data_IF_508026506968
#
_entry.id   IF_508026506968
#
_cell.length_a   1.000
_cell.length_b   1.000
_cell.length_c   1.000
_cell.angle_alpha   90.00
_cell.angle_beta   90.00
_cell.angle_gamma   90.00
#
_symmetry.space_group_name_H-M   'P 1'
#
loop_
_entity.id
_entity.type
_entity.pdbx_description
1 polymer ?
#
# COMPACT_ATOMS: atom_id res chain seq x y z
N UNK A 1 -13.58 84.39 -5.87
CA UNK A 1 -14.10 82.80 -5.12
C UNK A 1 -12.90 82.21 -5.20
N UNK A 2 -12.87 81.48 -4.36
CA UNK A 2 -11.50 80.89 -3.79
C UNK A 2 -10.71 79.77 -5.18
N UNK A 3 -9.93 79.72 -5.37
CA UNK A 3 -8.50 79.35 -4.15
C UNK A 3 -7.03 78.95 -4.99
N UNK A 4 -5.76 79.42 -4.86
CA UNK A 4 -4.81 78.80 -4.63
C UNK A 4 -4.47 77.10 -5.83
N UNK A 5 -3.06 78.03 -6.61
CA UNK A 5 -2.27 77.09 -6.81
C UNK A 5 -0.96 76.37 -5.43
N UNK A 6 -0.50 75.56 -5.58
CA UNK A 6 0.48 75.58 -4.64
C UNK A 6 1.56 74.21 -4.95
N UNK A 7 2.29 74.66 -5.50
CA UNK A 7 3.71 73.17 -5.21
C UNK A 7 4.34 73.49 -4.46
N UNK A 8 4.84 72.08 -3.86
CA UNK A 8 5.29 72.07 -2.86
C UNK A 8 6.04 70.40 -2.66
N UNK A 9 7.27 70.47 -3.21
CA UNK A 9 7.85 69.11 -3.17
C UNK A 9 7.65 68.40 -1.68
N UNK A 10 7.57 67.40 -1.93
CA UNK A 10 8.40 66.37 -0.26
C UNK A 10 8.97 65.25 -0.85
N UNK A 11 10.21 65.37 0.00
CA UNK A 11 10.88 64.27 0.09
C UNK A 11 10.79 63.53 1.35
N UNK A 12 10.78 62.05 1.21
CA UNK A 12 11.11 61.37 2.74
C UNK A 12 12.50 60.91 2.35
N UNK A 13 13.47 61.00 3.27
CA UNK A 13 14.51 60.21 3.51
C UNK A 13 14.11 58.84 3.95
N UNK A 14 14.60 58.21 3.20
CA UNK A 14 14.87 56.53 3.74
C UNK A 14 16.70 56.10 3.92
N UNK A 15 16.88 56.19 5.40
CA UNK A 15 18.03 55.38 5.70
C UNK A 15 18.82 54.14 4.84
N UNK A 16 20.01 54.29 4.32
CA UNK A 16 20.20 53.52 3.91
C UNK A 16 21.23 52.66 5.13
N UNK A 17 20.92 51.40 5.93
CA UNK A 17 21.69 50.78 7.21
C UNK A 17 22.40 49.51 6.37
N UNK A 18 23.60 49.90 5.88
CA UNK A 18 24.99 49.22 5.86
C UNK A 18 24.65 48.02 7.04
N UNK A 19 24.48 47.11 7.21
CA UNK A 19 24.96 45.85 8.18
C UNK A 19 26.34 45.75 7.80
N UNK A 20 27.50 46.25 8.35
CA UNK A 20 28.77 45.64 7.99
C UNK A 20 28.56 44.19 9.11
N UNK A 21 28.91 42.61 8.80
CA UNK A 21 28.92 41.79 9.55
C UNK A 21 29.84 40.83 8.69
N UNK A 22 31.06 41.42 10.16
CA UNK A 22 32.41 40.30 9.87
C UNK A 22 32.55 39.22 9.19
N UNK A 23 33.73 39.32 8.03
CA UNK A 23 34.02 37.93 7.84
C UNK A 23 35.11 37.56 9.28
N UNK A 24 34.71 36.29 10.10
CA UNK A 24 35.65 35.74 10.46
C UNK A 24 35.78 34.01 9.90
N UNK A 25 37.03 34.15 8.93
CA UNK A 25 37.64 32.65 8.85
C UNK A 25 38.15 31.72 9.84
N UNK A 26 37.27 30.68 9.60
CA UNK A 26 37.85 30.00 10.95
C UNK A 26 37.83 28.57 9.91
N UNK A 27 39.18 27.93 8.94
CA UNK A 27 39.62 26.53 8.39
C UNK A 27 38.97 25.96 9.21
N UNK A 28 38.17 24.65 9.42
CA UNK A 28 38.03 23.77 9.85
C UNK A 28 37.89 22.57 8.11
N UNK A 29 38.81 21.49 8.35
CA UNK A 29 38.23 20.39 7.26
C UNK A 29 36.73 19.28 7.89
N UNK A 30 36.16 19.66 6.83
CA UNK A 30 34.55 18.82 7.01
C UNK A 30 34.82 18.01 6.09
N UNK A 31 35.62 16.65 6.64
CA UNK A 31 35.27 15.11 6.60
C UNK A 31 34.17 15.06 6.33
N UNK A 32 33.52 14.13 5.10
CA UNK A 32 31.88 14.19 4.76
C UNK A 32 31.63 12.57 5.88
N UNK A 33 30.89 13.32 6.92
CA UNK A 33 29.81 12.02 7.61
C UNK A 33 28.91 11.85 6.66
N UNK A 34 29.20 10.41 6.71
CA UNK A 34 28.83 9.60 6.07
C UNK A 34 27.18 8.91 6.83
N UNK A 35 26.70 10.06 7.07
CA UNK A 35 24.66 10.04 7.71
C UNK A 35 24.45 8.98 6.68
N UNK A 36 24.65 7.54 6.93
CA UNK A 36 23.68 6.28 6.97
C UNK A 36 22.53 6.16 7.99
N UNK A 37 21.58 6.62 7.44
CA UNK A 37 19.97 6.14 8.17
C UNK A 37 20.53 4.23 8.05
N UNK A 38 20.43 4.76 9.14
CA UNK A 38 20.14 2.88 9.31
C UNK A 38 18.78 2.53 8.82
N UNK A 39 19.07 1.93 7.87
CA UNK A 39 17.74 0.44 6.95
C UNK A 39 18.10 -0.43 8.51
N UNK A 40 17.15 -0.43 9.31
CA UNK A 40 16.78 -1.13 10.39
C UNK A 40 16.31 -2.05 9.57
N UNK A 41 17.66 -3.33 8.91
CA UNK A 41 17.24 -4.61 7.99
C UNK A 41 16.93 -4.93 9.29
N UNK A 42 15.42 -5.88 9.66
CA UNK A 42 15.05 -6.56 10.65
C UNK A 42 15.19 -7.81 10.45
N UNK A 43 16.53 -8.57 10.58
CA UNK A 43 16.62 -10.16 10.83
C UNK A 43 15.09 -10.73 12.05
N UNK A 44 14.98 -11.69 11.43
CA UNK A 44 13.87 -12.50 12.41
C UNK A 44 14.27 -13.32 13.57
N UNK A 45 13.20 -12.71 14.51
CA UNK A 45 13.54 -13.62 15.66
C UNK A 45 14.98 -13.83 16.37
N UNK A 46 15.08 -12.61 17.08
CA UNK A 46 15.93 -12.87 18.92
C UNK A 46 15.22 -13.18 19.58
N UNK A 47 14.78 -14.13 20.32
CA UNK A 47 14.20 -14.72 21.55
C UNK A 47 14.64 -13.77 23.16
N UNK A 48 14.62 -11.98 22.57
CA UNK A 48 15.26 -11.28 23.96
C UNK A 48 14.26 -10.20 24.46
N UNK A 49 13.19 -9.55 23.45
CA UNK A 49 12.64 -8.41 23.88
C UNK A 49 11.01 -7.83 23.95
N UNK A 50 10.80 -7.70 25.17
CA UNK A 50 9.22 -7.74 25.53
C UNK A 50 8.57 -9.13 25.75
N UNK A 51 8.54 -9.51 27.00
CA UNK A 51 8.35 -10.64 27.17
C UNK A 51 6.25 -10.23 27.37
N UNK A 52 5.66 -9.20 26.85
CA UNK A 52 4.26 -9.25 26.47
C UNK A 52 3.66 -8.75 25.22
N UNK A 53 5.11 -8.55 24.44
CA UNK A 53 4.68 -8.37 22.71
C UNK A 53 3.26 -9.41 22.60
N UNK A 54 2.24 -9.32 21.79
CA UNK A 54 0.99 -9.71 21.23
C UNK A 54 1.47 -11.16 20.42
N UNK A 55 0.88 -12.15 20.91
CA UNK A 55 1.39 -13.60 20.14
C UNK A 55 -0.06 -13.83 19.89
N UNK A 56 -0.24 -14.57 18.65
CA UNK A 56 -1.40 -14.96 18.07
C UNK A 56 -1.07 -16.45 17.82
N UNK A 57 0.00 -17.11 18.42
CA UNK A 57 0.77 -18.67 17.35
C UNK A 57 1.08 -18.27 16.62
N UNK A 58 0.25 -18.25 15.11
CA UNK A 58 1.02 -18.02 13.78
C UNK A 58 1.41 -16.64 13.45
N UNK A 59 2.78 -17.16 12.46
CA UNK A 59 2.86 -15.35 12.18
C UNK A 59 2.40 -15.41 10.96
N UNK A 60 1.66 -15.74 10.13
CA UNK A 60 0.50 -16.24 9.01
C UNK A 60 -0.83 -16.40 9.64
N UNK A 61 -1.70 -15.62 9.58
CA UNK A 61 -3.20 -15.77 9.64
C UNK A 61 -3.89 -15.89 8.93
N UNK A 62 -4.82 -16.73 8.53
CA UNK A 62 -5.65 -16.86 7.21
C UNK A 62 -7.26 -16.91 7.63
N UNK A 63 -7.94 -15.96 7.20
CA UNK A 63 -9.07 -15.75 6.81
C UNK A 63 -9.74 -17.07 6.73
N UNK A 64 -10.90 -17.68 7.36
CA UNK A 64 -11.52 -18.74 7.25
C UNK A 64 -12.89 -18.54 6.58
N UNK A 65 -13.30 -19.30 6.26
CA UNK A 65 -15.05 -18.96 6.15
C UNK A 65 -15.63 -19.66 7.17
N UNK A 66 -16.57 -19.54 7.82
CA UNK A 66 -17.35 -19.69 9.29
C UNK A 66 -18.61 -19.78 8.95
N UNK A 67 -18.81 -21.46 9.32
CA UNK A 67 -20.26 -22.14 8.85
C UNK A 67 -21.21 -21.22 9.34
N UNK A 68 -21.41 -20.64 10.24
CA UNK A 68 -22.53 -19.76 10.81
C UNK A 68 -22.90 -18.32 10.99
N UNK A 69 -21.70 -18.59 9.92
CA UNK A 69 -21.53 -16.71 9.34
C UNK A 69 -21.47 -15.63 10.69
N UNK A 70 -20.71 -15.99 11.69
CA UNK A 70 -20.06 -15.41 12.59
C UNK A 70 -18.96 -14.70 12.04
N UNK A 71 -18.63 -13.35 12.13
CA UNK A 71 -16.85 -12.61 11.75
C UNK A 71 -15.98 -14.19 12.75
N UNK A 72 -14.90 -14.52 11.90
CA UNK A 72 -14.05 -15.04 12.13
C UNK A 72 -12.63 -14.09 12.71
N UNK A 73 -12.50 -14.32 14.12
CA UNK A 73 -11.80 -13.92 14.75
C UNK A 73 -10.57 -14.75 15.67
N UNK A 74 -9.59 -13.80 16.12
CA UNK A 74 -8.42 -14.37 16.45
C UNK A 74 -8.38 -13.63 17.94
N UNK A 75 -7.20 -13.97 19.16
CA UNK A 75 -7.26 -13.44 19.82
C UNK A 75 -5.44 -13.81 20.49
N UNK A 76 -5.27 -12.50 20.76
CA UNK A 76 -3.55 -13.16 21.82
C UNK A 76 -3.65 -14.17 22.42
N UNK A 77 -2.86 -14.84 22.37
CA UNK A 77 -2.52 -16.10 23.33
C UNK A 77 -1.78 -16.17 24.49
N UNK A 78 -1.01 -14.79 24.75
CA UNK A 78 -0.52 -14.21 25.87
C UNK A 78 -1.27 -12.86 26.19
N UNK A 79 -0.46 -12.42 27.76
CA UNK A 79 -1.80 -11.49 28.09
C UNK A 79 -3.15 -10.80 28.69
N UNK A 80 -3.00 -12.81 28.86
CA UNK A 80 -4.65 -12.81 29.69
C UNK A 80 -4.20 -12.06 30.98
N UNK A 81 -4.93 -11.65 31.47
CA UNK A 81 -5.06 -11.42 32.70
C UNK A 81 -4.30 -9.45 33.27
N UNK A 82 -3.40 -9.13 31.76
CA UNK A 82 -2.84 -8.26 31.90
C UNK A 82 -3.71 -7.08 31.23
N UNK A 83 -3.68 -5.55 31.88
CA UNK A 83 -4.24 -4.75 31.22
C UNK A 83 -3.39 -3.82 30.27
N UNK A 84 -3.78 -3.42 29.59
CA UNK A 84 -2.97 -2.45 28.73
C UNK A 84 -3.95 -2.38 27.37
N UNK A 85 -3.08 -1.65 26.31
CA UNK A 85 -3.82 -1.09 25.07
C UNK A 85 -3.06 -1.70 24.22
N UNK A 86 -3.83 -2.09 23.30
CA UNK A 86 -3.38 -2.77 21.45
C UNK A 86 -3.29 -1.71 20.49
N UNK A 87 -2.40 -2.01 19.80
CA UNK A 87 -2.28 -1.15 19.03
C UNK A 87 -1.76 -1.91 17.35
N UNK A 88 -2.15 -1.25 16.65
CA UNK A 88 -1.62 -2.04 14.89
C UNK A 88 -1.46 -0.59 14.23
N UNK A 89 -0.08 -1.75 13.19
CA UNK A 89 0.44 -0.60 11.90
C UNK A 89 0.62 -1.26 10.95
N UNK A 90 0.49 -1.15 9.63
CA UNK A 90 -0.40 -0.16 9.02
C UNK A 90 -2.05 -0.17 9.68
N UNK A 91 -2.69 0.81 9.77
CA UNK A 91 -4.44 0.70 9.86
C UNK A 91 -4.95 -0.39 8.46
N UNK A 92 -6.54 -0.66 8.83
CA UNK A 92 -7.02 -1.57 8.02
C UNK A 92 -6.82 -2.58 8.97
N UNK A 93 -6.75 -3.24 9.94
CA UNK A 93 -6.15 -4.28 11.09
C UNK A 93 -7.80 -3.83 12.09
N UNK A 94 -8.55 -4.43 11.56
CA UNK A 94 -9.67 -4.54 12.50
C UNK A 94 -9.19 -5.21 14.51
N UNK A 95 -8.23 -4.52 15.16
CA UNK A 95 -8.34 -5.09 15.92
C UNK A 95 -9.11 -3.96 17.55
N UNK A 96 -9.10 -4.93 18.34
CA UNK A 96 -9.95 -4.14 19.29
C UNK A 96 -8.32 -4.02 20.31
N UNK A 97 -8.97 -2.61 20.90
CA UNK A 97 -7.75 -1.56 21.46
C UNK A 97 -8.15 -2.29 22.70
N UNK A 98 -9.04 -3.13 23.48
CA UNK A 98 -8.87 -3.39 25.05
C UNK A 98 -8.00 -4.79 25.17
N UNK A 99 -8.95 -5.73 23.59
CA UNK A 99 -8.03 -7.26 24.30
C UNK A 99 -7.59 -8.05 23.47
N UNK A 100 -6.76 -7.19 22.48
CA UNK A 100 -5.93 -7.80 21.26
C UNK A 100 -7.50 -8.47 20.43
N UNK A 101 -8.37 -8.64 20.57
CA UNK A 101 -9.39 -9.29 19.30
C UNK A 101 -8.94 -8.98 17.81
N UNK A 102 -8.91 -9.65 16.83
CA UNK A 102 -8.89 -9.02 15.92
C UNK A 102 -9.55 -9.81 14.88
N UNK A 103 -10.63 -8.79 14.30
CA UNK A 103 -11.56 -9.28 13.29
C UNK A 103 -11.39 -9.85 11.68
N UNK A 104 -10.76 -10.92 11.21
CA UNK A 104 -10.11 -11.33 10.24
C UNK A 104 -11.02 -11.08 8.82
N UNK A 105 -12.10 -11.27 8.67
CA UNK A 105 -13.51 -10.70 8.38
C UNK A 105 -13.77 -9.31 7.98
N UNK A 106 -12.90 -8.00 8.87
CA UNK A 106 -13.38 -6.83 8.58
C UNK A 106 -11.26 -5.93 8.21
N UNK A 107 -10.96 -7.31 8.30
CA UNK A 107 -9.37 -6.52 8.43
C UNK A 107 -9.13 -6.67 6.43
N UNK A 108 -7.85 -6.12 5.97
CA UNK A 108 -7.36 -6.08 5.18
C UNK A 108 -6.26 -7.47 4.85
N UNK A 109 -6.59 -7.94 3.74
CA UNK A 109 -5.84 -9.51 4.04
C UNK A 109 -4.43 -8.70 2.86
N UNK A 110 -3.64 -9.73 3.21
CA UNK A 110 -2.27 -9.80 1.86
C UNK A 110 -1.44 -8.60 2.54
N UNK A 111 -1.60 -8.54 3.65
CA UNK A 111 -1.10 -6.79 4.16
C UNK A 111 0.09 -7.28 5.86
N UNK A 112 1.18 -7.00 6.11
CA UNK A 112 1.78 -7.26 7.16
C UNK A 112 1.69 -6.07 7.71
N UNK A 113 1.47 -6.10 9.14
CA UNK A 113 1.00 -5.83 10.43
C UNK A 113 1.84 -5.78 11.62
N UNK A 114 1.97 -4.37 12.17
CA UNK A 114 3.12 -4.64 13.77
C UNK A 114 1.45 -4.53 14.84
N UNK A 115 1.83 -5.14 15.69
CA UNK A 115 0.89 -5.19 16.65
C UNK A 115 1.29 -4.76 18.10
N UNK A 116 1.22 -3.90 18.39
CA UNK A 116 1.61 -3.15 20.13
C UNK A 116 0.86 -3.43 21.05
N UNK A 117 1.39 -3.61 22.10
CA UNK A 117 0.53 -4.07 23.57
C UNK A 117 1.58 -2.81 24.14
N UNK A 118 0.83 -1.82 25.31
CA UNK A 118 1.20 -1.13 26.06
C UNK A 118 0.72 -1.40 26.97
N UNK A 119 1.37 -2.23 28.28
CA UNK A 119 0.71 -2.49 29.72
C UNK A 119 0.55 -0.94 30.21
N UNK A 120 -0.35 -1.54 30.90
CA UNK A 120 -0.87 -0.41 31.87
C UNK A 120 -0.38 0.27 32.85
N UNK A 121 0.38 1.23 32.84
CA UNK A 121 0.63 2.37 34.13
C UNK A 121 2.16 1.87 33.27
N UNK A 122 2.43 1.99 32.22
CA UNK A 122 3.88 2.20 31.28
C UNK A 122 3.59 2.90 30.08
N UNK A 123 5.16 3.45 29.43
CA UNK A 123 4.89 3.70 28.12
C UNK A 123 5.46 2.52 27.16
N UNK A 124 5.82 1.92 27.79
CA UNK A 124 6.72 1.05 27.02
C UNK A 124 5.67 0.11 26.14
N UNK A 125 5.85 -0.12 24.94
CA UNK A 125 5.32 -0.27 23.23
C UNK A 125 6.28 -2.09 23.48
N UNK A 126 5.80 -3.28 23.68
CA UNK A 126 5.93 -4.47 22.84
C UNK A 126 5.27 -4.50 21.49
N UNK A 127 6.11 -5.00 20.26
CA UNK A 127 5.73 -5.18 18.95
C UNK A 127 6.18 -6.68 18.85
N UNK A 128 4.95 -6.87 18.30
CA UNK A 128 5.18 -7.94 17.74
C UNK A 128 4.90 -8.31 15.98
N UNK A 129 5.22 -8.82 14.79
CA UNK A 129 4.18 -9.01 13.51
C UNK A 129 3.54 -10.13 13.12
N UNK A 130 2.69 -9.74 12.34
CA UNK A 130 1.31 -10.18 11.82
C UNK A 130 0.96 -10.57 10.32
N UNK A 131 1.41 -11.30 9.35
CA UNK A 131 0.28 -11.54 8.16
C UNK A 131 -0.64 -11.61 8.54
N UNK A 132 -1.74 -10.87 8.16
CA UNK A 132 -2.81 -11.55 7.18
C UNK A 132 -3.35 -12.14 5.67
N UNK A 133 -2.84 -13.28 5.56
CA UNK A 133 -2.98 -14.22 4.27
C UNK A 133 -3.69 -13.30 3.60
N UNK A 134 -3.55 -12.98 2.04
CA UNK A 134 -4.21 -13.05 1.32
C UNK A 134 -3.30 -12.48 -0.11
N UNK A 135 -3.97 -11.37 -0.60
CA UNK A 135 -3.15 -11.06 -2.21
C UNK A 135 -2.91 -9.19 -2.26
N UNK A 136 -2.36 -8.71 -2.74
CA UNK A 136 -1.88 -7.18 -2.92
C UNK A 136 -1.37 -7.06 -4.67
N UNK A 137 -0.92 -6.29 -4.70
CA UNK A 137 0.16 -5.76 -5.52
C UNK A 137 0.90 -4.79 -5.15
N UNK A 138 2.20 -5.03 -5.51
CA UNK A 138 3.34 -3.85 -5.69
C UNK A 138 3.02 -2.21 -6.47
N UNK A 139 2.91 -1.42 -5.75
CA UNK A 139 2.93 -0.11 -6.19
C UNK A 139 3.62 -0.08 -7.51
N UNK A 140 3.26 0.13 -8.56
CA UNK A 140 4.42 0.17 -9.93
C UNK A 140 3.88 1.14 -10.53
N UNK A 141 4.85 1.97 -11.69
CA UNK A 141 4.89 2.87 -12.98
C UNK A 141 4.91 1.82 -13.89
N UNK A 142 4.12 1.06 -14.95
CA UNK A 142 4.00 0.17 -15.99
C UNK A 142 4.13 0.99 -17.56
N UNK A 143 5.44 1.30 -18.33
CA UNK A 143 5.78 1.45 -19.23
C UNK A 143 5.48 0.37 -20.14
N UNK A 144 4.34 0.50 -20.97
CA UNK A 144 4.18 -0.22 -21.82
C UNK A 144 4.90 -0.41 -23.08
N UNK A 145 5.20 0.38 -23.49
CA UNK A 145 6.78 0.75 -24.80
C UNK A 145 8.08 -0.47 -24.38
N UNK A 146 8.17 -0.72 -22.79
CA UNK A 146 8.90 -1.58 -21.89
C UNK A 146 8.70 -3.05 -22.10
N UNK A 147 7.41 -3.17 -22.60
CA UNK A 147 6.81 -4.30 -22.01
C UNK A 147 6.63 -4.43 -20.63
N UNK A 148 6.09 -3.95 -19.88
CA UNK A 148 5.66 -3.70 -18.89
C UNK A 148 4.60 -3.50 -18.78
N UNK A 149 3.60 -4.85 -18.87
CA UNK A 149 2.39 -4.73 -19.20
C UNK A 149 1.06 -6.13 -18.39
N UNK A 150 2.22 -6.69 -17.19
CA UNK A 150 0.99 -7.31 -16.51
C UNK A 150 1.93 -7.19 -15.14
N UNK A 151 0.80 -6.64 -14.46
CA UNK A 151 0.45 -6.52 -12.65
C UNK A 151 0.15 -8.09 -12.14
N UNK A 152 1.60 -8.12 -11.55
CA UNK A 152 1.80 -9.63 -10.45
C UNK A 152 1.42 -9.52 -9.49
N UNK A 153 0.34 -10.47 -9.17
CA UNK A 153 -0.18 -10.65 -7.35
C UNK A 153 1.06 -10.77 -6.73
N UNK A 154 0.83 -10.27 -5.65
CA UNK A 154 1.71 -10.67 -4.23
C UNK A 154 0.95 -11.46 -3.26
N UNK A 155 1.45 -12.42 -2.91
CA UNK A 155 0.77 -13.64 -1.79
C UNK A 155 1.40 -13.00 -0.77
N UNK A 156 0.74 -13.60 0.81
CA UNK A 156 0.80 -13.09 2.23
C UNK A 156 1.49 -12.26 2.43
N UNK A 157 1.88 -10.90 1.87
CA UNK A 157 2.88 -9.87 1.83
C UNK A 157 4.25 -10.29 1.49
N UNK A 158 4.58 -11.35 1.26
CA UNK A 158 6.31 -11.70 0.47
C UNK A 158 6.33 -11.18 -0.88
N UNK A 159 6.99 -10.22 -1.63
CA UNK A 159 7.06 -10.05 -2.95
C UNK A 159 8.01 -11.31 -3.39
N UNK A 160 9.02 -12.14 -2.71
CA UNK A 160 9.94 -12.73 -2.69
C UNK A 160 9.54 -14.42 -3.10
N UNK A 161 7.94 -14.52 -2.62
CA UNK A 161 7.35 -15.98 -2.75
C UNK A 161 7.21 -16.17 -3.80
N UNK A 162 7.09 -17.35 -4.33
CA UNK A 162 6.28 -17.88 -5.66
C UNK A 162 4.82 -18.38 -5.26
N UNK A 163 4.11 -17.95 -6.94
CA UNK A 163 3.46 -18.04 -6.77
C UNK A 163 2.47 -19.11 -6.46
N UNK A 164 1.13 -19.16 -5.70
CA UNK A 164 0.43 -20.18 -5.05
C UNK A 164 -0.50 -20.15 -6.09
N UNK A 165 -0.57 -19.77 -7.17
CA UNK A 165 -1.82 -20.24 -8.08
C UNK A 165 -1.14 -20.72 -9.73
N UNK A 166 -1.90 -20.72 -10.25
CA UNK A 166 -1.47 -21.84 -11.81
C UNK A 166 -1.15 -20.75 -12.41
N UNK A 167 -0.31 -21.01 -13.58
CA UNK A 167 0.28 -20.06 -14.82
C UNK A 167 -1.28 -19.95 -15.55
N UNK A 168 -1.47 -18.89 -16.13
CA UNK A 168 -2.04 -18.99 -17.10
C UNK A 168 -1.92 -17.25 -18.16
N UNK A 169 -3.01 -17.21 -19.18
CA UNK A 169 -2.88 -16.27 -20.04
C UNK A 169 -3.97 -15.64 -20.48
N UNK A 170 -3.76 -14.94 -21.21
CA UNK A 170 -4.94 -13.81 -22.09
C UNK A 170 -6.38 -14.54 -22.52
N UNK A 171 -6.60 -16.43 -22.37
CA UNK A 171 -7.32 -16.73 -22.72
C UNK A 171 -8.37 -17.19 -21.30
N UNK A 172 -7.57 -16.88 -20.99
CA UNK A 172 -8.17 -17.37 -18.80
C UNK A 172 -8.69 -15.66 -18.22
N UNK A 173 -10.37 -15.09 -18.77
CA UNK A 173 -11.05 -13.95 -18.06
C UNK A 173 -12.11 -14.89 -17.29
N UNK A 174 -12.93 -13.90 -16.88
CA UNK A 174 -14.41 -14.69 -17.00
C UNK A 174 -15.47 -14.91 -18.12
N UNK A 175 -15.27 -13.80 -19.31
CA UNK A 175 -16.02 -13.79 -20.47
C UNK A 175 -15.66 -14.24 -21.44
N UNK A 176 -14.21 -15.03 -21.68
CA UNK A 176 -13.98 -16.11 -22.24
C UNK A 176 -14.81 -17.48 -22.16
N UNK A 177 -14.69 -18.90 -23.01
CA UNK A 177 -15.26 -19.89 -22.92
C UNK A 177 -14.89 -20.86 -22.40
N UNK A 178 -13.60 -20.68 -21.63
CA UNK A 178 -13.09 -21.59 -20.79
C UNK A 178 -12.81 -21.57 -19.04
N UNK A 179 -14.07 -20.72 -18.25
CA UNK A 179 -13.60 -19.48 -17.92
C UNK A 179 -14.59 -19.94 -16.36
N UNK A 180 -13.37 -19.15 -15.28
CA UNK A 180 -13.90 -19.73 -13.71
C UNK A 180 -12.23 -19.40 -13.08
N UNK A 181 -11.81 -19.40 -11.94
CA UNK A 181 -10.93 -19.80 -11.11
C UNK A 181 -11.05 -21.33 -11.34
N UNK A 182 -9.68 -21.88 -11.26
CA UNK A 182 -9.41 -23.59 -10.82
C UNK A 182 -9.59 -23.94 -9.13
N UNK A 183 -8.79 -24.93 -8.88
CA UNK A 183 -9.01 -25.87 -7.88
C UNK A 183 -7.36 -24.80 -6.84
N UNK A 184 -7.03 -24.48 -7.37
CA UNK A 184 -5.88 -22.96 -6.65
C UNK A 184 -6.40 -22.12 -6.29
N UNK A 185 -7.00 -21.26 -7.08
CA UNK A 185 -7.40 -19.70 -7.16
C UNK A 185 -8.47 -19.86 -8.29
N UNK A 186 -9.23 -18.59 -7.43
CA UNK A 186 -10.38 -18.05 -7.86
C UNK A 186 -10.23 -16.17 -8.06
N UNK A 187 -10.05 -15.96 -9.45
CA UNK A 187 -9.70 -14.23 -9.20
C UNK A 187 -11.36 -13.78 -9.72
N UNK A 188 -11.77 -12.64 -9.28
CA UNK A 188 -12.99 -11.85 -10.25
C UNK A 188 -14.42 -12.81 -10.51
N UNK A 189 -14.43 -13.53 -9.34
CA UNK A 189 -15.88 -14.39 -9.44
C UNK A 189 -16.76 -14.02 -8.96
N UNK A 190 -16.97 -13.15 -7.97
CA UNK A 190 -18.01 -12.33 -8.35
C UNK A 190 -18.75 -11.50 -9.40
N UNK A 191 -19.96 -11.84 -10.22
CA UNK A 191 -20.66 -10.66 -10.73
C UNK A 191 -20.88 -9.13 -10.60
N UNK A 192 -21.19 -9.41 -8.97
CA UNK A 192 -21.68 -7.95 -8.65
C UNK A 192 -20.45 -7.00 -8.67
N UNK A 193 -19.68 -7.26 -8.15
CA UNK A 193 -18.30 -6.68 -8.49
C UNK A 193 -17.08 -6.68 -9.27
N UNK A 194 -17.78 -6.93 -10.56
CA UNK A 194 -16.81 -7.44 -11.22
C UNK A 194 -14.99 -6.45 -12.06
N UNK A 195 -14.15 -6.87 -11.87
CA UNK A 195 -13.05 -6.14 -12.24
C UNK A 195 -13.39 -6.36 -13.83
N UNK A 196 -13.48 -7.50 -14.51
CA UNK A 196 -13.46 -7.60 -15.76
C UNK A 196 -14.69 -6.65 -16.79
N UNK A 197 -15.92 -6.80 -16.20
CA UNK A 197 -16.86 -6.00 -16.06
C UNK A 197 -16.63 -4.79 -16.49
N UNK A 198 -15.70 -3.43 -15.46
CA UNK A 198 -15.23 -2.59 -15.36
C UNK A 198 -13.60 -2.54 -16.68
N UNK A 199 -13.45 -3.85 -17.20
CA UNK A 199 -12.96 -3.46 -18.59
C UNK A 199 -11.31 -3.43 -17.82
N UNK A 200 -11.24 -4.28 -16.17
CA UNK A 200 -9.91 -4.19 -15.32
C UNK A 200 -9.52 -5.67 -16.14
N UNK A 201 -8.69 -6.27 -16.62
CA UNK A 201 -8.90 -7.57 -16.96
C UNK A 201 -7.96 -7.96 -16.22
N UNK A 202 -8.09 -9.02 -15.34
CA UNK A 202 -7.77 -9.80 -14.38
C UNK A 202 -8.08 -11.19 -14.68
N UNK A 203 -6.97 -12.01 -14.57
CA UNK A 203 -7.00 -13.28 -15.44
C UNK A 203 -7.38 -14.29 -13.55
N UNK A 204 -8.07 -15.30 -14.14
CA UNK A 204 -9.62 -15.72 -13.29
C UNK A 204 -8.84 -16.89 -12.61
N UNK A 205 -7.36 -17.05 -12.89
CA UNK A 205 -6.45 -18.82 -12.50
C UNK A 205 -5.66 -18.02 -11.54
N UNK A 206 -4.66 -16.69 -11.86
CA UNK A 206 -3.41 -15.90 -11.48
C UNK A 206 -3.82 -14.49 -11.14
N UNK A 207 -4.62 -14.39 -10.95
CA UNK A 207 -4.84 -12.47 -10.44
C UNK A 207 -3.97 -11.87 -11.35
N UNK A 208 -3.46 -12.24 -12.54
CA UNK A 208 -2.44 -11.30 -13.01
C UNK A 208 -3.59 -10.70 -13.83
N UNK A 209 -2.93 -8.99 -13.51
CA UNK A 209 -3.68 -7.80 -14.58
C UNK A 209 -2.95 -7.87 -15.84
N UNK A 210 -3.76 -8.18 -16.69
CA UNK A 210 -3.45 -7.30 -18.71
C UNK A 210 -3.76 -5.70 -18.37
N UNK A 211 -2.58 -4.77 -18.47
CA UNK A 211 -2.89 -3.44 -18.53
C UNK A 211 -2.82 -2.80 -19.64
N UNK A 212 -1.81 -3.70 -20.56
CA UNK A 212 -2.24 -3.49 -22.06
C UNK A 212 -3.83 -3.40 -22.36
N UNK A 213 -4.19 -4.73 -22.04
CA UNK A 213 -5.36 -5.16 -22.84
C UNK A 213 -6.66 -4.30 -21.83
N UNK A 214 -6.50 -4.37 -20.49
CA UNK A 214 -7.50 -3.20 -19.90
C UNK A 214 -7.15 -2.02 -20.44
N UNK A 215 -6.21 -0.83 -21.15
CA UNK A 215 -6.58 0.42 -21.52
C UNK A 215 -7.39 0.11 -22.57
N UNK A 216 -6.35 -0.87 -24.07
CA UNK A 216 -7.72 -1.28 -24.81
C UNK A 216 -8.84 -1.75 -25.10
N UNK A 217 -9.46 -2.15 -24.24
CA UNK A 217 -10.78 -2.52 -23.25
C UNK A 217 -11.59 -1.58 -23.01
N UNK A 218 -10.41 -0.28 -22.92
CA UNK A 218 -11.88 1.12 -22.44
C UNK A 218 -11.54 1.30 -21.26
N UNK A 219 -10.38 0.61 -20.41
CA UNK A 219 -10.35 0.98 -18.71
C UNK A 219 -10.83 2.47 -18.61
N UNK A 220 -10.62 3.53 -18.97
CA UNK A 220 -10.38 4.69 -18.73
C UNK A 220 -11.71 5.17 -19.76
N UNK A 221 -12.37 4.68 -20.43
CA UNK A 221 -13.37 4.72 -21.70
C UNK A 221 -12.70 5.89 -22.47
N UNK A 222 -13.51 6.00 -23.72
CA UNK A 222 -12.95 6.59 -24.86
C UNK A 222 -12.06 8.29 -24.92
N UNK A 223 -11.87 8.83 -23.74
CA UNK A 223 -11.32 10.00 -24.21
C UNK A 223 -10.30 10.31 -22.39
N UNK A 224 -9.45 9.26 -22.16
CA UNK A 224 -8.48 9.33 -21.38
C UNK A 224 -7.52 10.29 -21.44
N UNK A 225 -7.04 11.08 -20.29
CA UNK A 225 -5.96 11.96 -20.24
C UNK A 225 -5.23 11.76 -18.96
N UNK A 226 -4.34 12.36 -18.87
CA UNK A 226 -3.09 12.15 -17.99
C UNK A 226 -3.60 12.48 -16.69
N UNK A 227 -3.64 11.80 -15.57
CA UNK A 227 -4.09 11.59 -14.36
C UNK A 227 -5.06 11.02 -14.07
N UNK A 228 -6.19 10.59 -15.00
CA UNK A 228 -7.33 9.55 -15.04
C UNK A 228 -6.99 8.30 -14.27
N UNK A 229 -8.19 8.66 -13.21
CA UNK A 229 -7.81 7.22 -12.14
C UNK A 229 -9.26 6.48 -12.08
N UNK A 230 -9.22 5.35 -11.60
CA UNK A 230 -10.06 4.02 -10.96
C UNK A 230 -9.48 3.49 -9.85
N UNK A 231 -10.79 3.30 -9.12
CA UNK A 231 -10.25 2.46 -8.15
C UNK A 231 -11.28 1.48 -8.44
N UNK A 232 -10.88 0.13 -8.06
CA UNK A 232 -11.58 -0.73 -8.43
C UNK A 232 -11.24 -2.09 -8.08
N UNK A 233 -12.28 -2.43 -7.06
CA UNK A 233 -12.83 -3.60 -6.08
C UNK A 233 -12.95 -4.96 -6.69
N UNK A 234 -12.29 -5.66 -6.44
CA UNK A 234 -12.77 -7.31 -6.97
C UNK A 234 -12.05 -8.65 -5.57
N UNK A 235 -13.16 -9.75 -6.21
CA UNK A 235 -13.09 -10.64 -5.34
C UNK A 235 -12.47 -11.77 -5.18
N UNK A 236 -11.67 -12.31 -4.75
CA UNK A 236 -10.54 -13.57 -5.11
C UNK A 236 -10.51 -13.94 -3.80
N UNK A 237 -10.54 -15.88 -4.40
CA UNK A 237 -10.21 -17.23 -3.24
C UNK A 237 -8.82 -17.54 -3.18
N UNK A 238 -8.42 -18.09 -2.66
CA UNK A 238 -7.18 -18.82 -2.59
C UNK A 238 -7.27 -20.42 -1.83
N UNK A 239 -6.45 -21.56 -2.55
CA UNK A 239 -7.09 -22.66 -1.60
C UNK A 239 -5.57 -22.66 -1.37
N UNK A 240 -5.39 -22.09 -0.20
CA UNK A 240 -3.95 -22.08 0.56
C UNK A 240 -4.84 -22.28 2.08
N UNK A 241 -4.16 -21.66 3.30
CA UNK A 241 -4.75 -21.96 4.79
C UNK A 241 -6.23 -21.37 5.00
N UNK A 242 -6.62 -20.08 3.86
CA UNK A 242 -7.95 -19.73 3.68
C UNK A 242 -8.66 -20.75 3.36
N UNK A 243 -8.85 -21.98 2.67
CA UNK A 243 -9.65 -22.83 2.18
C UNK A 243 -10.51 -22.05 1.69
N UNK A 244 -10.37 -21.43 0.73
CA UNK A 244 -10.75 -20.29 -0.74
C UNK A 244 -11.62 -19.92 0.39
N UNK A 245 -11.57 -19.24 1.43
CA UNK A 245 -12.82 -17.95 1.89
C UNK A 245 -12.45 -17.03 1.08
N UNK A 246 -14.17 -16.44 0.75
CA UNK A 246 -14.05 -15.14 -0.46
C UNK A 246 -12.90 -13.83 0.62
N UNK A 247 -12.24 -13.08 -0.16
CA UNK A 247 -11.50 -12.51 0.15
C UNK A 247 -12.05 -11.15 -0.93
N UNK A 248 -11.21 -9.95 -0.66
CA UNK A 248 -11.29 -8.64 -1.56
C UNK A 248 -10.42 -7.55 -1.62
N UNK A 249 -10.23 -6.80 -2.69
CA UNK A 249 -9.05 -5.84 -2.98
C UNK A 249 -9.64 -5.05 -3.65
N UNK A 250 -9.22 -3.71 -3.69
CA UNK A 250 -9.13 -2.45 -4.40
C UNK A 250 -7.96 -2.42 -4.82
N UNK A 251 -7.57 -2.36 -6.02
CA UNK A 251 -6.43 -1.34 -6.87
C UNK A 251 -6.89 -0.34 -6.93
N UNK A 252 -5.97 0.98 -7.38
CA UNK A 252 -5.93 1.86 -8.05
C UNK A 252 -4.70 2.15 -9.04
N UNK A 253 -5.86 2.04 -10.29
CA UNK A 253 -5.77 2.60 -11.42
C UNK A 253 -5.43 3.80 -12.18
N UNK A 254 -4.31 4.62 -12.41
CA UNK A 254 -3.74 5.95 -13.36
C UNK A 254 -3.34 6.04 -14.07
N UNK A 255 -3.87 6.94 -15.25
CA UNK A 255 -2.84 6.77 -16.49
C UNK A 255 -2.11 8.05 -16.88
N UNK A 256 -1.17 7.49 -18.07
CA UNK A 256 -0.91 8.65 -18.37
C UNK A 256 0.14 8.11 -19.69
N UNK A 257 -0.05 9.18 -20.77
CA UNK A 257 0.54 8.96 -21.87
C UNK A 257 1.94 8.50 -21.90
N UNK A 258 3.11 8.90 -21.19
CA UNK A 258 4.24 8.95 -21.00
C UNK A 258 4.87 9.20 -19.97
N UNK A 259 5.85 8.76 -19.30
CA UNK A 259 6.74 8.20 -17.83
C UNK A 259 6.86 10.05 -17.46
N UNK A 260 7.25 10.45 -18.61
CA UNK A 260 7.72 11.76 -18.52
C UNK A 260 6.53 13.12 -17.91
N UNK A 261 5.13 12.37 -18.37
CA UNK A 261 3.74 13.31 -17.70
C UNK A 261 3.31 13.14 -16.39
N UNK A 262 3.98 12.21 -15.72
CA UNK A 262 3.65 11.68 -14.40
C UNK A 262 4.30 12.53 -13.18
N UNK A 263 3.85 13.32 -12.40
CA UNK A 263 4.08 14.30 -11.40
C UNK A 263 5.41 13.46 -10.73
N UNK A 264 6.13 13.96 -10.49
CA UNK A 264 7.55 13.97 -9.42
C UNK A 264 7.25 13.25 -8.40
N UNK A 265 6.37 14.00 -7.29
CA UNK A 265 5.81 13.43 -6.24
C UNK A 265 4.82 11.94 -6.51
N UNK A 266 4.30 11.78 -7.57
CA UNK A 266 4.02 10.53 -7.68
C UNK A 266 4.50 9.45 -7.59
N UNK A 267 5.76 9.69 -8.76
CA UNK A 267 6.75 8.75 -8.84
C UNK A 267 7.36 8.53 -7.64
N UNK A 268 7.75 9.50 -6.86
CA UNK A 268 8.80 9.15 -5.34
C UNK A 268 7.50 8.50 -4.32
N UNK A 269 6.26 8.95 -4.42
CA UNK A 269 5.14 7.91 -3.58
C UNK A 269 5.37 6.53 -4.08
N UNK A 270 5.67 6.64 -5.13
CA UNK A 270 5.23 4.87 -5.58
C UNK A 270 6.46 4.22 -5.61
N UNK A 271 7.88 4.99 -5.80
CA UNK A 271 9.30 4.31 -5.79
C UNK A 271 9.16 4.06 -3.72
N UNK A 272 8.59 4.95 -2.81
CA UNK A 272 8.93 4.75 -1.53
C UNK A 272 8.00 3.89 -0.92
N UNK A 273 7.16 3.36 -1.14
CA UNK A 273 5.90 2.40 -0.97
C UNK A 273 6.45 1.33 -1.89
N UNK A 274 7.02 0.79 -2.61
CA UNK A 274 7.35 -0.28 -3.60
C UNK A 274 8.63 -0.64 -2.61
N UNK A 275 9.62 0.36 -2.32
CA UNK A 275 10.63 0.06 -1.42
C UNK A 275 10.41 -0.51 -0.06
N UNK A 276 9.61 0.58 0.51
CA UNK A 276 8.82 -0.16 1.91
C UNK A 276 8.16 -1.43 1.77
N UNK A 277 7.87 -2.58 0.79
CA UNK A 277 7.01 -3.59 0.83
C UNK A 277 8.17 -4.10 0.62
N UNK A 278 9.26 -4.06 -0.15
CA UNK A 278 10.35 -5.28 -0.07
C UNK A 278 11.56 -5.32 1.19
N UNK A 279 11.52 -4.05 1.82
CA UNK A 279 11.94 -3.60 3.13
C UNK A 279 11.54 -4.23 4.40
N UNK A 280 10.30 -4.43 4.18
CA UNK A 280 9.37 -4.72 5.08
C UNK A 280 8.69 -3.53 6.25
N UNK A 281 9.60 -2.43 5.65
CA UNK A 281 9.21 -0.83 6.03
C UNK A 281 8.18 -0.66 6.52
N UNK A 282 7.95 -0.84 7.66
CA UNK A 282 6.30 0.18 7.94
C UNK A 282 6.17 1.71 7.56
N UNK A 283 4.77 2.43 7.00
CA UNK A 283 4.22 3.15 6.49
C UNK A 283 3.21 3.62 7.74
N UNK A 284 3.45 4.28 8.64
CA UNK A 284 2.62 5.06 9.35
C UNK A 284 0.74 5.16 8.54
N UNK A 285 0.79 5.24 7.45
CA UNK A 285 -0.62 5.22 6.31
C UNK A 285 -1.67 4.18 6.95
N UNK A 286 -2.47 4.31 6.21
CA UNK A 286 -3.57 3.24 6.07
C UNK A 286 -3.03 2.65 5.11
N UNK A 287 -3.95 1.01 5.10
CA UNK A 287 -2.95 0.54 3.86
C UNK A 287 -4.26 1.07 3.20
N UNK A 288 -3.78 1.13 1.82
CA UNK A 288 -4.45 2.22 0.92
C UNK A 288 -4.46 1.11 -0.78
N UNK A 289 -5.79 1.19 -1.78
CA UNK A 289 -5.09 0.53 -2.69
C UNK A 289 -3.87 0.38 -3.39
N UNK A 290 -3.04 -0.76 -3.81
CA UNK A 290 -1.74 -0.64 -4.62
C UNK A 290 -2.04 0.16 -5.86
N UNK A 291 -1.31 1.62 -6.00
CA UNK A 291 -1.05 1.87 -7.25
C UNK A 291 -0.57 1.04 -8.47
N UNK A 292 -1.26 1.30 -9.79
CA UNK A 292 -0.77 0.83 -10.97
C UNK A 292 -1.18 1.92 -11.72
N UNK A 293 -0.06 2.95 -12.11
CA UNK A 293 0.05 3.62 -12.49
C UNK A 293 0.95 2.80 -13.97
N UNK A 294 0.24 3.27 -14.73
CA UNK A 294 0.35 2.67 -16.70
C UNK A 294 1.02 4.06 -17.17
N UNK A 295 1.72 3.82 -17.95
CA UNK A 295 2.44 4.84 -18.57
C UNK A 295 2.54 4.62 -20.42
N UNK A 296 1.87 4.67 -21.03
CA UNK A 296 1.71 5.03 -22.91
C UNK A 296 0.40 4.79 -22.96
N UNK A 297 0.57 5.13 -24.56
CA UNK A 297 -0.37 5.38 -25.24
C UNK A 297 -1.17 4.42 -25.08
N UNK A 298 -2.65 4.67 -24.55
CA UNK A 298 -4.30 4.06 -25.45
C UNK A 298 -4.15 3.64 -27.20
N UNK A 299 -4.09 2.71 -27.50
CA UNK A 299 -3.80 2.40 -28.81
C UNK A 299 -5.11 1.75 -29.10
#
# INVERSE_FOLDING_TARGET
MKSKQCICLLLPFVLLLVFVACNKADNAKAEPENTSENANTFTTSSTGQCPNAPNYGDSIIYLQTQSNGADHKVQPLNNTGIQGTYLSWPEGLDINKNNGTINLAKSETGVRYKIGFVKKGTQDTCISQLILAGMTYMDSIYVLSQHDTLAMPIFNADPNAPSICDVSDDTDYPDSLNNGGNNKCAFDDDPSESANGKKLRVRSKSGVINLKKSLRDGLFGPNVKNGDSKRIKFSYRLNDGSKKAKQQITVEMIYYDKVSSIPASLQQEVRTKRQNMFEYRLVAEKPRPPFLVIAGLSY
#
